data_IF_430059107469
#
_entry.id   IF_430059107469
#
_cell.length_a   1.000
_cell.length_b   1.000
_cell.length_c   1.000
_cell.angle_alpha   90.00
_cell.angle_beta   90.00
_cell.angle_gamma   90.00
#
_symmetry.space_group_name_H-M   'P 1'
#
loop_
_entity.id
_entity.type
_entity.pdbx_description
1 polymer ?
#
# COMPACT_ATOMS: atom_id res chain seq x y z
N UNK A 1 -5.86 13.78 -41.00
CA UNK A 1 -4.99 15.47 -39.81
C UNK A 1 -6.18 16.06 -39.60
N UNK A 2 -6.64 16.22 -37.88
CA UNK A 2 -5.46 16.39 -37.30
C UNK A 2 -5.30 15.69 -35.76
N UNK A 3 -4.05 15.50 -35.02
CA UNK A 3 -3.93 14.94 -34.02
C UNK A 3 -4.00 16.30 -32.80
N UNK A 4 -5.17 16.40 -31.67
CA UNK A 4 -5.32 17.43 -31.18
C UNK A 4 -4.91 16.00 -29.55
N UNK A 5 -3.98 16.05 -29.36
CA UNK A 5 -3.25 15.41 -28.08
C UNK A 5 -2.62 16.66 -27.78
N UNK A 6 -2.87 16.67 -26.67
CA UNK A 6 -2.42 17.80 -25.53
C UNK A 6 -2.88 19.24 -25.34
N UNK A 7 -4.05 19.16 -24.60
CA UNK A 7 -4.81 20.55 -24.14
C UNK A 7 -4.82 20.00 -22.90
N UNK A 8 -4.46 20.38 -21.75
CA UNK A 8 -4.59 20.17 -20.10
C UNK A 8 -6.11 20.77 -19.84
N UNK A 9 -6.99 19.62 -19.92
CA UNK A 9 -8.50 19.68 -19.04
C UNK A 9 -9.39 20.64 -18.38
N UNK A 10 -8.98 21.85 -19.21
CA UNK A 10 -9.50 23.59 -18.44
C UNK A 10 -10.82 23.71 -19.08
N UNK A 11 -10.84 23.48 -20.15
CA UNK A 11 -12.19 24.24 -21.19
C UNK A 11 -13.37 22.65 -21.51
N UNK A 12 -13.27 22.44 -21.58
CA UNK A 12 -14.53 20.89 -22.00
C UNK A 12 -15.53 21.32 -21.06
N UNK A 13 -16.89 21.52 -22.12
CA UNK A 13 -17.75 21.81 -21.76
C UNK A 13 -18.45 20.85 -20.91
N UNK A 14 -19.00 21.18 -19.75
CA UNK A 14 -19.54 20.37 -18.92
C UNK A 14 -20.88 19.38 -20.15
N UNK A 15 -19.86 17.64 -19.26
CA UNK A 15 -20.86 16.81 -20.37
C UNK A 15 -21.85 16.70 -20.30
N UNK A 16 -23.12 16.86 -21.53
CA UNK A 16 -24.21 16.81 -21.45
C UNK A 16 -24.51 15.25 -22.26
N UNK A 17 -23.25 14.19 -21.82
CA UNK A 17 -23.75 12.70 -21.74
C UNK A 17 -24.74 12.37 -21.24
N UNK A 18 -25.66 11.34 -21.26
CA UNK A 18 -26.59 10.74 -20.74
C UNK A 18 -25.60 9.96 -19.38
N UNK A 19 -26.33 10.14 -18.60
CA UNK A 19 -25.15 9.54 -17.60
C UNK A 19 -25.85 8.28 -16.90
N UNK A 20 -25.95 7.20 -18.08
CA UNK A 20 -26.36 5.72 -18.50
C UNK A 20 -24.75 5.00 -18.40
N UNK A 21 -24.11 4.34 -17.53
CA UNK A 21 -22.80 3.61 -17.25
C UNK A 21 -22.75 2.96 -18.52
N UNK A 22 -21.60 2.91 -19.38
CA UNK A 22 -21.90 2.29 -20.68
C UNK A 22 -21.14 0.68 -20.78
N UNK A 23 -20.33 0.49 -19.29
CA UNK A 23 -20.32 -0.60 -18.60
C UNK A 23 -21.33 -1.16 -17.51
N UNK A 24 -20.98 -2.52 -17.73
CA UNK A 24 -21.85 -2.96 -16.37
C UNK A 24 -20.78 -3.09 -15.02
N UNK A 25 -19.49 -2.65 -15.12
CA UNK A 25 -19.07 -2.81 -14.17
C UNK A 25 -18.78 -1.65 -13.08
N UNK A 26 -19.00 -0.38 -14.43
CA UNK A 26 -18.98 1.09 -14.23
C UNK A 26 -20.64 1.43 -12.77
N UNK A 27 -21.59 0.30 -13.06
CA UNK A 27 -22.63 0.60 -12.95
C UNK A 27 -22.84 -0.49 -11.60
N UNK A 28 -22.03 -1.09 -11.43
CA UNK A 28 -22.06 -2.14 -10.31
C UNK A 28 -21.51 -1.24 -9.38
N UNK A 29 -19.84 -0.43 -9.74
CA UNK A 29 -19.39 0.28 -8.79
C UNK A 29 -20.33 1.70 -8.17
N UNK A 30 -20.94 2.16 -9.31
CA UNK A 30 -22.15 3.40 -8.71
C UNK A 30 -22.91 3.11 -7.62
N UNK A 31 -23.82 2.03 -8.50
CA UNK A 31 -25.04 1.47 -7.24
C UNK A 31 -24.03 0.77 -5.97
N UNK A 32 -23.10 0.34 -6.05
CA UNK A 32 -21.96 -0.14 -4.33
C UNK A 32 -22.16 1.70 -3.81
N UNK A 33 -21.57 2.60 -4.26
CA UNK A 33 -21.26 3.93 -3.59
C UNK A 33 -22.09 4.51 -3.42
N UNK A 34 -23.26 4.03 -3.60
CA UNK A 34 -24.91 4.93 -3.23
C UNK A 34 -24.90 4.43 -1.41
N UNK A 35 -25.22 4.66 -0.46
CA UNK A 35 -25.97 4.26 0.59
C UNK A 35 -26.84 3.06 0.86
N UNK A 36 -26.86 2.28 1.20
CA UNK A 36 -27.02 1.13 1.22
C UNK A 36 -27.12 -0.34 0.06
N UNK A 37 -26.01 0.46 -1.08
CA UNK A 37 -25.65 -0.51 -1.81
C UNK A 37 -26.68 -1.35 -2.39
N UNK A 38 -26.07 -2.39 -3.57
CA UNK A 38 -27.59 -3.48 -4.03
C UNK A 38 -28.66 -3.91 -2.91
N UNK A 39 -28.00 -4.20 -1.39
CA UNK A 39 -28.82 -5.04 -0.73
C UNK A 39 -30.24 -4.23 -0.21
N UNK A 40 -29.99 -2.67 -0.39
CA UNK A 40 -30.85 -2.16 0.39
C UNK A 40 -31.88 -1.43 -0.61
N UNK A 41 -31.79 -1.53 -2.26
CA UNK A 41 -32.31 -1.39 -2.89
C UNK A 41 -33.60 -1.95 -3.31
N UNK A 42 -35.36 -1.60 -2.78
CA UNK A 42 -36.42 -2.34 -3.30
C UNK A 42 -37.05 -1.41 -4.17
N UNK A 43 -37.53 -2.14 -5.27
CA UNK A 43 -38.48 -2.10 -6.28
C UNK A 43 -39.62 -1.01 -6.03
N UNK A 44 -39.95 -1.26 -4.89
CA UNK A 44 -41.28 -0.41 -4.52
C UNK A 44 -40.84 1.07 -3.79
N UNK A 45 -39.97 1.35 -2.88
CA UNK A 45 -39.52 2.62 -2.96
C UNK A 45 -38.38 3.31 -3.91
N UNK A 46 -37.50 2.52 -5.01
CA UNK A 46 -37.40 3.41 -6.44
C UNK A 46 -38.33 3.86 -7.40
N UNK A 47 -39.47 3.17 -7.22
CA UNK A 47 -40.71 3.59 -7.87
C UNK A 47 -41.05 4.69 -7.57
N UNK A 48 -41.27 4.79 -6.17
CA UNK A 48 -41.72 5.66 -5.35
C UNK A 48 -40.50 7.41 -5.51
N UNK A 49 -39.38 6.96 -5.26
CA UNK A 49 -38.45 7.97 -5.80
C UNK A 49 -38.25 8.55 -7.43
N UNK A 50 -38.88 7.71 -8.33
CA UNK A 50 -38.97 7.89 -9.66
C UNK A 50 -40.26 8.58 -9.90
N UNK A 51 -41.06 8.77 -9.20
CA UNK A 51 -42.61 9.73 -9.46
C UNK A 51 -42.16 10.77 -8.31
N UNK A 52 -41.74 10.86 -7.58
CA UNK A 52 -41.36 11.91 -6.68
C UNK A 52 -40.38 12.94 -7.23
N UNK A 53 -39.49 12.59 -8.25
CA UNK A 53 -38.38 13.17 -9.02
C UNK A 53 -39.39 13.53 -10.57
N UNK A 54 -40.39 12.91 -10.81
CA UNK A 54 -41.43 13.31 -12.19
C UNK A 54 -42.17 14.33 -11.82
N UNK A 55 -42.78 14.62 -10.27
CA UNK A 55 -43.40 15.35 -10.25
C UNK A 55 -42.57 16.80 -9.79
N UNK A 56 -41.77 16.75 -9.24
CA UNK A 56 -40.66 17.48 -8.76
C UNK A 56 -38.93 18.29 -9.50
N UNK A 57 -40.01 18.71 -10.89
CA UNK A 57 -38.58 18.86 -12.19
C UNK A 57 -38.72 20.63 -11.90
N UNK A 58 -38.70 20.89 -10.81
CA UNK A 58 -38.66 22.65 -10.47
C UNK A 58 -38.21 23.05 -9.35
N UNK A 59 -37.68 22.09 -8.92
CA UNK A 59 -36.06 22.90 -7.52
C UNK A 59 -34.80 21.93 -7.52
N UNK A 60 -34.32 22.43 -8.38
CA UNK A 60 -32.26 22.21 -8.07
C UNK A 60 -32.16 23.33 -8.17
N UNK A 61 -31.79 23.82 -6.35
CA UNK A 61 -30.45 24.44 -5.90
C UNK A 61 -30.85 25.28 -4.85
N UNK A 62 -30.86 24.72 -3.48
CA UNK A 62 -31.19 24.96 -2.34
C UNK A 62 -30.45 24.16 -1.36
N UNK A 63 -28.84 24.33 -1.20
CA UNK A 63 -28.13 24.14 -0.13
C UNK A 63 -28.76 24.69 1.17
N UNK A 64 -28.68 24.06 2.59
CA UNK A 64 -28.57 23.90 3.45
C UNK A 64 -29.36 22.89 3.91
N UNK A 65 -28.76 21.82 4.88
CA UNK A 65 -27.91 21.79 6.10
C UNK A 65 -28.38 22.06 7.23
N UNK A 66 -28.72 20.95 8.26
CA UNK A 66 -29.26 20.85 9.04
C UNK A 66 -30.48 20.20 9.46
N UNK A 67 -30.79 19.21 10.51
CA UNK A 67 -30.17 18.47 11.30
C UNK A 67 -31.09 17.07 11.89
N UNK A 68 -30.30 16.27 11.82
CA UNK A 68 -31.01 15.09 12.83
C UNK A 68 -29.75 14.16 13.46
N UNK A 69 -30.21 14.36 14.43
CA UNK A 69 -28.91 13.65 15.30
C UNK A 69 -29.44 11.97 15.24
N UNK A 70 -28.53 10.83 14.38
CA UNK A 70 -28.97 9.39 15.06
C UNK A 70 -27.99 8.95 15.31
N UNK A 71 -27.49 8.16 16.13
CA UNK A 71 -26.18 6.74 16.58
C UNK A 71 -26.34 5.74 15.27
N UNK A 72 -25.46 5.89 14.87
CA UNK A 72 -24.70 5.26 13.90
C UNK A 72 -23.57 4.56 13.75
N UNK A 73 -23.22 4.37 15.64
CA UNK A 73 -21.22 4.41 15.60
C UNK A 73 -21.16 2.57 15.83
N UNK A 74 -22.23 1.82 15.28
CA UNK A 74 -21.48 0.50 15.97
C UNK A 74 -21.55 -0.66 14.50
N UNK A 75 -21.84 -0.10 13.45
CA UNK A 75 -21.92 -1.22 12.33
C UNK A 75 -20.94 -0.97 11.03
N UNK A 76 -20.05 -0.09 11.24
CA UNK A 76 -18.42 0.06 10.40
C UNK A 76 -17.84 -0.61 10.54
N UNK A 77 -17.58 -1.38 12.08
CA UNK A 77 -15.93 -1.80 12.51
C UNK A 77 -16.05 -3.19 11.81
N UNK A 78 -16.19 -4.44 11.15
CA UNK A 78 -16.03 -5.42 10.54
C UNK A 78 -15.16 -5.27 9.48
N UNK A 79 -15.79 -4.71 8.29
CA UNK A 79 -15.27 -4.55 7.12
C UNK A 79 -13.65 -3.43 6.81
N UNK A 80 -14.23 -2.58 7.56
CA UNK A 80 -12.80 -1.82 7.79
C UNK A 80 -11.78 -2.19 8.68
N UNK A 81 -11.79 -3.25 9.09
CA UNK A 81 -11.03 -4.03 10.17
C UNK A 81 -10.56 -5.12 9.33
N UNK A 82 -10.96 -5.81 8.55
CA UNK A 82 -10.58 -6.22 7.26
C UNK A 82 -9.89 -6.26 6.44
N UNK A 83 -10.28 -4.77 5.68
CA UNK A 83 -9.28 -4.10 4.87
C UNK A 83 -8.32 -3.75 5.40
N UNK A 84 -8.31 -3.39 6.69
CA UNK A 84 -6.92 -2.87 7.15
C UNK A 84 -6.34 -3.68 7.53
N UNK A 85 -6.72 -4.99 8.36
CA UNK A 85 -5.85 -6.27 8.14
C UNK A 85 -5.04 -6.94 7.41
N UNK A 86 -6.02 -7.18 5.94
CA UNK A 86 -5.45 -7.12 4.39
C UNK A 86 -4.33 -5.85 4.17
N UNK A 87 -4.15 -4.74 4.31
CA UNK A 87 -3.19 -3.69 4.29
C UNK A 87 -1.87 -4.03 4.90
N UNK A 88 -2.57 -4.20 6.38
CA UNK A 88 -1.15 -4.35 6.84
C UNK A 88 -0.51 -6.39 6.94
N UNK A 89 -1.24 -6.70 6.56
CA UNK A 89 -0.92 -8.38 5.65
C UNK A 89 0.18 -7.93 4.68
N UNK A 90 -0.22 -6.69 3.88
CA UNK A 90 0.21 -6.82 2.22
C UNK A 90 1.60 -6.10 2.77
N UNK A 91 1.67 -4.70 3.92
CA UNK A 91 3.16 -4.06 4.21
C UNK A 91 3.85 -5.12 4.30
N UNK A 92 3.56 -5.97 5.69
CA UNK A 92 4.08 -6.98 6.43
C UNK A 92 5.14 -7.86 5.38
N UNK A 93 4.14 -8.26 4.52
CA UNK A 93 4.62 -9.50 3.46
C UNK A 93 6.06 -8.56 2.74
N UNK A 94 5.54 -7.49 2.19
CA UNK A 94 6.47 -6.31 1.49
C UNK A 94 7.80 -5.96 2.28
N UNK A 95 7.97 -5.96 3.76
CA UNK A 95 8.74 -5.53 4.63
C UNK A 95 9.91 -7.08 4.52
N UNK A 96 8.94 -8.14 4.83
CA UNK A 96 9.82 -9.69 4.86
C UNK A 96 10.46 -9.94 3.81
N UNK A 97 9.56 -9.57 2.67
CA UNK A 97 10.77 -9.77 0.97
C UNK A 97 11.89 -8.98 0.98
N UNK A 98 11.63 -7.63 1.72
CA UNK A 98 12.82 -6.54 1.07
C UNK A 98 13.86 -7.25 2.53
N UNK A 99 13.59 -7.63 3.46
CA UNK A 99 14.62 -8.25 4.23
C UNK A 99 15.38 -9.42 3.82
N UNK A 100 14.14 -10.69 3.37
CA UNK A 100 15.13 -11.93 2.67
C UNK A 100 15.78 -11.32 1.68
N UNK A 101 15.88 -10.57 0.29
CA UNK A 101 16.60 -10.70 -0.75
C UNK A 101 17.60 -9.53 -0.11
N UNK A 102 17.45 -8.86 0.81
CA UNK A 102 18.84 -7.93 1.58
C UNK A 102 19.72 -9.10 2.18
N UNK A 103 19.07 -10.03 2.77
CA UNK A 103 19.60 -11.43 3.87
C UNK A 103 20.69 -12.28 2.72
N UNK A 104 19.62 -12.50 1.85
CA UNK A 104 19.93 -13.72 0.43
C UNK A 104 21.29 -12.86 -0.42
N UNK A 105 21.55 -11.67 -0.49
CA UNK A 105 22.88 -10.94 -1.16
C UNK A 105 23.56 -10.80 -0.09
N UNK A 106 23.45 -10.68 1.46
CA UNK A 106 24.72 -11.10 2.21
C UNK A 106 24.93 -12.23 2.72
N UNK A 107 24.42 -13.35 2.19
CA UNK A 107 24.51 -14.67 2.32
C UNK A 107 25.75 -14.90 0.90
N UNK A 108 24.76 -14.61 -0.38
CA UNK A 108 25.94 -14.46 -1.49
C UNK A 108 27.22 -13.89 -1.34
N UNK A 109 27.45 -12.72 -1.20
CA UNK A 109 28.40 -12.08 -0.84
C UNK A 109 29.22 -13.08 0.20
N UNK A 110 29.16 -13.55 1.33
CA UNK A 110 29.80 -14.33 2.83
C UNK A 110 30.25 -15.32 2.12
N UNK A 111 29.67 -16.21 1.36
CA UNK A 111 29.94 -17.67 0.49
C UNK A 111 30.25 -17.41 -0.66
N UNK A 112 30.63 -16.06 -0.88
CA UNK A 112 31.59 -15.93 -1.88
C UNK A 112 33.33 -15.56 -1.38
N UNK A 113 33.46 -15.01 -0.39
CA UNK A 113 34.60 -14.90 0.67
C UNK A 113 34.86 -16.26 1.05
N UNK A 114 33.97 -17.30 1.57
CA UNK A 114 34.24 -18.28 2.12
C UNK A 114 34.67 -19.61 1.53
N UNK A 115 34.70 -18.85 0.03
CA UNK A 115 34.57 -19.80 -1.57
C UNK A 115 35.88 -20.09 -1.67
N UNK A 116 36.71 -19.06 -0.93
CA UNK A 116 38.05 -18.95 -1.24
C UNK A 116 38.82 -20.43 -0.36
N UNK A 117 38.36 -20.95 0.78
CA UNK A 117 39.48 -21.54 1.58
C UNK A 117 38.35 -22.80 2.04
N UNK A 118 37.05 -22.85 1.28
CA UNK A 118 36.27 -23.91 1.55
C UNK A 118 35.30 -23.82 0.29
N UNK A 119 35.72 -24.56 -0.89
CA UNK A 119 34.75 -24.64 -2.04
C UNK A 119 33.70 -25.22 -1.98
N UNK A 120 33.33 -26.48 -1.29
CA UNK A 120 32.62 -27.38 -1.49
C UNK A 120 31.31 -26.57 -1.07
N UNK A 121 32.10 -26.32 0.28
CA UNK A 121 30.30 -25.90 1.58
C UNK A 121 30.10 -24.62 0.86
N UNK A 122 30.46 -23.68 0.48
CA UNK A 122 30.75 -22.00 -0.32
C UNK A 122 29.51 -22.16 -1.33
N UNK A 123 29.72 -23.36 -2.12
CA UNK A 123 29.31 -23.59 -3.01
C UNK A 123 28.32 -24.22 -2.87
N UNK A 124 27.58 -24.66 -1.98
CA UNK A 124 26.07 -25.50 -1.68
C UNK A 124 25.30 -23.92 -1.42
N UNK A 125 25.71 -22.95 -0.64
CA UNK A 125 24.94 -21.54 -0.06
C UNK A 125 25.03 -20.28 -1.42
N UNK A 126 25.84 -20.82 -2.51
CA UNK A 126 25.47 -19.63 -3.27
C UNK A 126 24.71 -19.82 -4.38
N UNK A 127 23.73 -18.91 -4.69
CA UNK A 127 23.06 -18.48 -5.70
C UNK A 127 23.96 -19.49 -7.34
N UNK A 128 23.23 -20.19 -7.70
CA UNK A 128 23.67 -20.88 -9.13
C UNK A 128 23.95 -19.96 -10.15
N UNK A 129 23.04 -18.59 -10.30
CA UNK A 129 23.32 -17.43 -11.52
C UNK A 129 24.65 -16.84 -10.99
N UNK A 130 24.89 -16.70 -9.69
CA UNK A 130 26.44 -16.16 -9.39
C UNK A 130 27.29 -16.89 -9.48
N UNK A 131 27.39 -18.16 -8.85
CA UNK A 131 28.37 -18.70 -9.54
C UNK A 131 28.83 -19.27 -10.75
N UNK A 132 27.70 -18.92 -11.74
CA UNK A 132 28.09 -19.74 -13.18
C UNK A 132 28.52 -18.15 -13.62
N UNK A 133 28.47 -17.11 -13.24
CA UNK A 133 28.59 -15.78 -13.99
C UNK A 133 30.27 -15.36 -13.44
N UNK A 134 30.22 -15.63 -12.07
CA UNK A 134 31.36 -14.96 -11.48
C UNK A 134 32.44 -16.01 -10.87
N UNK A 135 32.24 -17.27 -10.92
CA UNK A 135 32.93 -18.02 -10.23
C UNK A 135 33.42 -18.62 -9.27
N UNK A 136 33.94 -19.38 -8.36
CA UNK A 136 34.19 -19.27 -6.85
C UNK A 136 35.39 -18.93 -6.60
N UNK A 137 35.49 -17.97 -5.55
CA UNK A 137 37.02 -17.53 -4.55
C UNK A 137 37.50 -15.94 -5.50
N UNK A 138 36.32 -14.99 -6.00
CA UNK A 138 36.29 -13.80 -6.58
C UNK A 138 36.36 -12.93 -5.82
N UNK A 139 36.02 -13.04 -4.02
CA UNK A 139 35.91 -12.07 -3.14
C UNK A 139 37.11 -12.49 -2.17
N UNK A 140 38.10 -11.41 -1.66
CA UNK A 140 39.25 -11.89 -0.48
C UNK A 140 38.54 -10.74 0.44
N UNK A 141 39.19 -11.27 1.93
CA UNK A 141 39.23 -10.17 2.74
C UNK A 141 40.49 -9.60 3.49
N UNK A 142 41.02 -8.73 3.08
CA UNK A 142 42.27 -7.90 3.53
C UNK A 142 42.15 -7.05 4.82
N UNK A 143 43.34 -7.45 6.07
CA UNK A 143 43.41 -6.53 7.14
C UNK A 143 43.52 -4.73 6.61
N UNK A 144 42.84 -4.07 6.74
CA UNK A 144 43.03 -2.64 6.39
C UNK A 144 43.06 -2.10 7.74
N UNK A 145 43.75 -0.58 7.76
CA UNK A 145 43.80 -0.20 8.89
C UNK A 145 42.37 0.32 9.44
N UNK A 146 42.52 0.43 10.77
CA UNK A 146 41.52 0.69 11.59
C UNK A 146 40.56 2.01 10.71
N UNK A 147 39.26 2.29 10.69
CA UNK A 147 38.80 3.39 10.11
C UNK A 147 38.95 4.88 11.26
N UNK A 148 39.30 5.71 10.33
CA UNK A 148 39.07 6.78 11.28
C UNK A 148 37.69 7.39 11.53
N UNK A 149 37.26 6.78 12.64
CA UNK A 149 35.95 6.53 13.18
C UNK A 149 36.30 8.26 14.29
N UNK A 150 35.26 8.97 13.94
CA UNK A 150 35.19 10.08 15.07
C UNK A 150 34.22 9.98 16.02
N UNK A 151 34.61 10.06 17.35
CA UNK A 151 34.35 9.77 18.40
C UNK A 151 32.21 10.35 18.25
N UNK A 152 32.07 11.61 17.58
CA UNK A 152 30.83 11.64 16.86
C UNK A 152 30.24 10.41 15.79
N UNK A 153 30.40 9.99 15.39
CA UNK A 153 29.98 8.76 14.69
C UNK A 153 29.60 7.14 15.52
N UNK A 154 30.60 7.35 16.66
CA UNK A 154 30.33 6.46 17.96
C UNK A 154 29.12 6.89 19.23
N UNK A 155 28.53 8.26 19.06
CA UNK A 155 27.62 8.27 19.56
C UNK A 155 26.36 7.54 19.01
N UNK A 156 25.78 6.68 20.01
CA UNK A 156 24.32 6.07 19.59
C UNK A 156 23.33 7.30 19.02
N UNK A 157 23.12 7.17 17.44
CA UNK A 157 21.76 7.83 17.47
C UNK A 157 20.87 7.71 17.94
N UNK A 158 20.04 8.81 17.79
CA UNK A 158 19.04 9.56 18.70
C UNK A 158 18.18 8.08 18.39
N UNK A 159 17.83 7.18 17.32
CA UNK A 159 16.67 6.62 17.01
C UNK A 159 17.51 5.25 18.39
N UNK A 160 18.47 5.05 18.62
CA UNK A 160 19.17 3.87 19.74
C UNK A 160 18.96 4.25 21.22
N UNK A 161 18.55 5.84 21.49
CA UNK A 161 18.36 6.14 22.71
C UNK A 161 17.09 6.17 23.07
N UNK A 162 16.26 6.37 21.93
CA UNK A 162 14.64 6.37 21.74
C UNK A 162 13.92 5.08 22.32
N UNK A 163 14.61 4.39 21.94
CA UNK A 163 13.82 2.75 21.91
C UNK A 163 14.69 2.36 23.68
N UNK A 164 15.75 2.80 24.31
CA UNK A 164 15.71 2.48 25.00
C UNK A 164 15.35 3.21 26.58
N UNK A 165 14.43 4.35 26.17
CA UNK A 165 13.46 5.20 27.11
C UNK A 165 11.97 4.97 27.26
N UNK A 166 11.62 3.86 26.35
CA UNK A 166 10.10 3.19 26.83
C UNK A 166 9.82 2.77 28.19
N UNK A 167 9.30 3.11 28.70
CA UNK A 167 9.14 2.31 30.06
C UNK A 167 8.17 0.88 29.58
N UNK A 168 8.54 -0.03 30.25
CA UNK A 168 8.03 -1.51 30.06
C UNK A 168 6.40 -1.42 30.80
N UNK A 169 5.84 -0.75 29.61
CA UNK A 169 4.28 -1.36 29.22
C UNK A 169 4.13 -2.24 27.85
N UNK A 170 3.67 -3.33 28.39
CA UNK A 170 3.54 -4.28 27.67
C UNK A 170 3.10 -4.28 25.71
N UNK A 171 3.29 -3.27 25.49
CA UNK A 171 3.40 -2.89 23.89
C UNK A 171 4.08 -3.08 22.90
N UNK A 172 4.27 -4.63 22.49
CA UNK A 172 5.37 -4.28 21.16
C UNK A 172 4.92 -3.54 20.08
N UNK A 173 5.21 -2.18 20.48
CA UNK A 173 5.37 -1.28 19.00
C UNK A 173 6.06 -1.73 17.92
N UNK A 174 6.11 -2.93 17.28
CA UNK A 174 6.47 -3.12 15.72
C UNK A 174 6.31 -2.43 14.65
N UNK A 175 6.32 -0.70 14.20
CA UNK A 175 6.48 -0.86 13.13
C UNK A 175 8.02 -0.43 12.75
#
# INVERSE_FOLDING_TARGET
>A
MANNSQMPFSLRPWPIGDKKPQNLVDFISRVNSQPGGFRELDEAQLRRDILGKQQGALEDDAFNSSEDEDDEDEEESEDAKGKTAIVAREEFMRNIDFAHQSAMLALDSISLLLSKENPVQAGTTLSVALRDLVGIGTLGASKLKEPNVTETQLQPSAWRKRSSLRPNTGQMCWL
#
